data_IF_020463492948
#
_entry.id   IF_020463492948
#
_cell.length_a   1.000
_cell.length_b   1.000
_cell.length_c   1.000
_cell.angle_alpha   90.00
_cell.angle_beta   90.00
_cell.angle_gamma   90.00
#
_symmetry.space_group_name_H-M   'P 1'
#
loop_
_entity.id
_entity.type
_entity.pdbx_description
1 polymer ?
#
# COMPACT_ATOMS: atom_id res chain seq x y z
N UNK A 1 12.72 -61.91 -1.84
CA UNK A 1 13.51 -60.99 -0.61
C UNK A 1 14.14 -60.14 -1.37
N UNK A 2 15.29 -60.11 -2.71
CA UNK A 2 16.38 -59.55 -3.32
C UNK A 2 15.65 -58.12 -3.66
N UNK A 3 14.11 -58.35 -4.63
CA UNK A 3 13.72 -56.86 -4.69
C UNK A 3 13.20 -55.56 -3.90
N UNK A 4 12.23 -56.46 -2.77
CA UNK A 4 12.30 -55.89 -1.79
C UNK A 4 13.12 -54.84 -1.25
N UNK A 5 14.29 -55.93 -0.64
CA UNK A 5 15.80 -54.96 -0.01
C UNK A 5 16.21 -54.05 -1.30
N UNK A 6 16.10 -54.01 -2.41
CA UNK A 6 16.39 -53.28 -3.23
C UNK A 6 16.02 -51.89 -3.07
N UNK A 7 14.54 -51.84 -3.36
CA UNK A 7 13.65 -50.74 -3.05
C UNK A 7 14.19 -50.44 -1.69
N UNK A 8 14.54 -50.87 -0.63
CA UNK A 8 14.69 -50.09 0.74
C UNK A 8 16.12 -49.10 0.69
N UNK A 9 16.68 -49.60 0.24
CA UNK A 9 18.60 -49.37 -0.32
C UNK A 9 18.14 -48.20 -0.86
N UNK A 10 17.62 -48.40 -2.18
CA UNK A 10 17.12 -46.86 -3.21
C UNK A 10 16.24 -45.63 -2.14
N UNK A 11 15.45 -46.21 -1.32
CA UNK A 11 14.65 -45.33 -0.67
C UNK A 11 15.79 -44.72 0.37
N UNK A 12 16.73 -45.33 0.63
CA UNK A 12 17.55 -44.99 1.99
C UNK A 12 18.77 -44.22 1.28
N UNK A 13 19.17 -44.31 0.18
CA UNK A 13 20.10 -43.57 -1.20
C UNK A 13 19.33 -42.16 -1.11
N UNK A 14 17.60 -41.84 -1.66
CA UNK A 14 17.41 -41.14 -1.81
C UNK A 14 17.26 -40.26 -0.60
N UNK A 15 17.22 -40.87 0.70
CA UNK A 15 16.82 -40.37 1.74
C UNK A 15 18.42 -39.46 1.92
N UNK A 16 19.67 -39.78 1.76
CA UNK A 16 20.38 -39.72 2.49
C UNK A 16 21.33 -38.59 1.54
N UNK A 17 20.94 -38.62 0.30
CA UNK A 17 20.81 -37.03 -0.89
C UNK A 17 20.16 -36.44 -0.47
N UNK A 18 19.11 -36.11 -0.07
CA UNK A 18 17.78 -35.38 0.27
C UNK A 18 18.55 -34.69 1.75
N UNK A 19 19.05 -35.06 2.85
CA UNK A 19 20.00 -34.60 3.63
C UNK A 19 21.05 -33.70 3.09
N UNK A 20 21.87 -34.61 2.03
CA UNK A 20 22.99 -33.79 2.04
C UNK A 20 22.78 -32.56 0.91
N UNK A 21 21.78 -32.59 0.41
CA UNK A 21 21.19 -31.29 -0.16
C UNK A 21 20.55 -30.31 0.59
N UNK A 22 19.96 -30.86 2.40
CA UNK A 22 19.75 -30.15 2.84
C UNK A 22 20.89 -29.32 3.67
N UNK A 23 21.71 -29.75 4.25
CA UNK A 23 22.97 -29.60 4.74
C UNK A 23 23.40 -28.51 4.07
N UNK A 24 23.56 -28.70 2.46
CA UNK A 24 24.46 -27.50 1.45
C UNK A 24 23.68 -26.43 1.77
N UNK A 25 22.37 -26.43 1.67
CA UNK A 25 21.58 -25.13 1.64
C UNK A 25 21.22 -24.70 2.86
N UNK A 26 21.34 -25.54 4.39
CA UNK A 26 21.69 -24.72 5.35
C UNK A 26 23.10 -24.36 5.58
N UNK A 27 23.85 -24.29 4.86
CA UNK A 27 25.58 -23.86 5.11
C UNK A 27 25.77 -22.51 5.77
N UNK A 28 25.02 -21.55 4.73
CA UNK A 28 25.37 -20.70 4.78
C UNK A 28 24.66 -19.65 5.98
N UNK A 29 23.40 -20.42 6.44
CA UNK A 29 22.82 -19.83 7.73
C UNK A 29 23.52 -20.55 8.97
N UNK A 30 24.50 -21.58 8.54
CA UNK A 30 25.33 -21.58 9.97
C UNK A 30 26.44 -20.88 9.66
N UNK A 31 27.21 -20.22 8.95
CA UNK A 31 28.62 -19.21 8.87
C UNK A 31 28.08 -18.33 9.31
N UNK A 32 27.41 -17.51 9.99
CA UNK A 32 26.95 -16.33 10.63
C UNK A 32 25.98 -16.97 11.55
N UNK A 33 25.99 -15.82 12.82
CA UNK A 33 24.87 -16.28 13.73
C UNK A 33 23.54 -15.47 13.37
N UNK A 34 22.38 -16.22 13.97
CA UNK A 34 21.48 -16.01 13.45
C UNK A 34 21.12 -14.08 13.78
N UNK A 35 21.18 -13.49 14.65
CA UNK A 35 21.05 -11.98 14.73
C UNK A 35 21.65 -11.28 13.55
N UNK A 36 22.90 -11.42 13.09
CA UNK A 36 23.49 -10.95 11.92
C UNK A 36 22.82 -11.49 10.90
N UNK A 37 21.84 -12.60 10.72
CA UNK A 37 21.56 -12.65 9.63
C UNK A 37 20.12 -11.97 9.74
N UNK A 38 19.69 -11.73 10.75
CA UNK A 38 18.13 -10.88 10.70
C UNK A 38 18.37 -9.54 10.44
N UNK A 39 19.65 -8.60 11.05
CA UNK A 39 19.55 -7.38 11.11
C UNK A 39 19.93 -7.20 9.36
N UNK A 40 20.29 -7.80 8.21
CA UNK A 40 20.09 -7.08 7.13
C UNK A 40 19.14 -6.93 6.40
N UNK A 41 17.75 -7.85 6.62
CA UNK A 41 16.58 -8.25 6.26
C UNK A 41 15.60 -7.09 6.24
N UNK A 42 14.53 -7.27 4.85
CA UNK A 42 13.20 -6.80 5.25
C UNK A 42 12.63 -7.31 6.67
N UNK A 43 11.21 -6.50 7.35
CA UNK A 43 10.34 -7.04 8.53
C UNK A 43 10.08 -8.23 8.15
N UNK A 44 9.46 -8.44 6.72
CA UNK A 44 8.73 -9.48 6.23
C UNK A 44 9.43 -10.85 6.41
N UNK A 45 10.97 -10.11 5.95
CA UNK A 45 11.92 -11.44 5.20
C UNK A 45 11.92 -12.13 6.67
N UNK A 46 12.10 -11.22 7.30
CA UNK A 46 12.59 -11.74 8.91
C UNK A 46 11.60 -12.50 9.45
N UNK A 47 10.73 -12.34 9.65
CA UNK A 47 9.22 -13.00 10.01
C UNK A 47 9.48 -14.12 9.00
N UNK A 48 9.60 -14.35 7.67
CA UNK A 48 9.79 -15.67 6.85
C UNK A 48 10.52 -16.80 7.23
N UNK A 49 12.19 -16.09 7.61
CA UNK A 49 13.37 -16.67 8.30
C UNK A 49 13.08 -17.58 9.60
N UNK A 50 12.51 -16.05 10.53
CA UNK A 50 11.71 -16.62 11.95
C UNK A 50 10.86 -17.40 12.45
N UNK A 51 10.23 -17.83 11.11
CA UNK A 51 9.12 -19.07 10.35
C UNK A 51 9.54 -20.59 10.21
N UNK A 52 10.11 -20.29 9.37
CA UNK A 52 10.91 -21.48 8.83
C UNK A 52 11.44 -22.70 9.75
N UNK A 53 12.41 -21.50 10.27
CA UNK A 53 13.63 -22.20 11.00
C UNK A 53 13.26 -23.15 12.00
N UNK A 54 12.09 -22.97 12.94
CA UNK A 54 11.57 -23.60 13.83
C UNK A 54 10.72 -24.98 13.46
N UNK A 55 9.70 -24.29 11.78
CA UNK A 55 8.98 -25.40 10.95
C UNK A 55 10.35 -26.59 10.81
N UNK A 56 11.32 -25.95 10.41
CA UNK A 56 12.79 -27.27 10.01
C UNK A 56 12.97 -28.10 11.34
N UNK A 57 13.08 -27.55 12.03
CA UNK A 57 13.17 -28.52 13.69
C UNK A 57 12.06 -29.34 13.75
N UNK A 58 11.25 -29.04 14.44
CA UNK A 58 10.23 -29.86 14.24
C UNK A 58 9.74 -30.86 13.13
N UNK A 59 10.08 -30.38 11.86
CA UNK A 59 9.70 -31.60 10.71
C UNK A 59 10.76 -32.72 10.87
N UNK A 60 12.21 -32.29 11.00
CA UNK A 60 13.83 -33.29 11.09
C UNK A 60 13.11 -33.82 12.51
N UNK A 61 12.29 -33.45 13.54
CA UNK A 61 11.92 -34.23 14.65
C UNK A 61 11.25 -35.51 14.17
N UNK A 62 10.40 -34.91 13.57
CA UNK A 62 9.16 -35.72 12.98
C UNK A 62 9.63 -37.07 12.20
N UNK A 63 10.41 -36.51 11.41
CA UNK A 63 11.70 -37.50 10.67
C UNK A 63 11.81 -38.66 11.45
N UNK A 64 12.93 -37.88 12.54
CA UNK A 64 13.79 -38.77 13.74
C UNK A 64 12.31 -39.86 14.34
N UNK A 65 11.62 -39.52 14.57
CA UNK A 65 10.39 -40.13 15.01
C UNK A 65 9.97 -41.68 14.27
N UNK A 66 9.87 -41.17 12.96
CA UNK A 66 9.54 -42.15 12.09
C UNK A 66 10.47 -42.88 11.70
N UNK A 67 11.95 -42.41 11.57
CA UNK A 67 12.63 -43.48 11.39
C UNK A 67 13.09 -44.40 12.62
N UNK A 68 12.96 -43.94 14.11
CA UNK A 68 12.41 -44.75 15.03
C UNK A 68 11.53 -45.91 15.22
N UNK A 69 10.94 -45.70 14.14
CA UNK A 69 9.58 -46.62 14.09
C UNK A 69 8.50 -45.65 15.44
N UNK A 70 8.25 -44.58 15.90
CA UNK A 70 7.24 -44.13 16.85
C UNK A 70 6.56 -43.24 16.06
N UNK A 71 5.10 -43.59 15.74
CA UNK A 71 3.82 -42.73 15.18
C UNK A 71 3.82 -41.38 15.85
N UNK A 72 4.91 -40.37 14.73
CA UNK A 72 4.47 -38.83 15.12
C UNK A 72 2.98 -38.27 15.84
N UNK A 73 1.66 -38.77 15.20
CA UNK A 73 1.51 -38.20 15.73
C UNK A 73 0.50 -38.55 17.00
N UNK A 74 1.20 -39.54 17.94
CA UNK A 74 0.99 -39.46 19.25
C UNK A 74 2.29 -38.30 19.55
N UNK A 75 3.52 -37.80 19.50
CA UNK A 75 4.08 -36.88 20.01
C UNK A 75 3.29 -35.76 19.43
N UNK A 76 3.80 -34.99 20.78
CA UNK A 76 3.47 -33.47 20.78
C UNK A 76 4.50 -32.62 19.65
N UNK A 77 4.62 -33.21 18.82
CA UNK A 77 5.15 -31.79 17.43
C UNK A 77 4.19 -31.57 16.72
N UNK A 78 2.80 -32.44 16.47
CA UNK A 78 2.12 -32.23 15.69
C UNK A 78 1.44 -31.05 15.90
N UNK A 79 0.95 -30.90 17.38
CA UNK A 79 0.30 -29.44 17.44
C UNK A 79 1.85 -28.30 17.50
N UNK A 80 2.72 -28.21 17.55
CA UNK A 80 3.75 -27.44 17.46
C UNK A 80 3.80 -27.17 15.61
N UNK A 81 3.45 -27.78 15.06
CA UNK A 81 3.65 -27.83 13.58
C UNK A 81 2.24 -27.22 13.03
N UNK A 82 1.32 -27.49 14.07
CA UNK A 82 -0.04 -26.97 13.40
C UNK A 82 0.41 -25.46 13.79
N UNK A 83 0.77 -24.99 15.19
CA UNK A 83 1.24 -23.77 15.50
C UNK A 83 1.35 -22.61 14.63
N UNK A 84 2.56 -23.62 13.90
CA UNK A 84 3.70 -22.90 12.91
C UNK A 84 2.80 -22.32 11.69
N UNK A 85 1.48 -23.36 11.69
CA UNK A 85 1.00 -23.53 10.21
C UNK A 85 -0.01 -22.02 10.29
N UNK A 86 -0.04 -21.28 11.76
CA UNK A 86 -1.23 -20.64 11.63
C UNK A 86 -0.07 -19.03 11.88
N UNK A 87 1.24 -19.55 12.13
CA UNK A 87 2.33 -18.38 11.79
C UNK A 87 2.67 -17.92 10.35
N UNK A 88 2.15 -18.84 9.47
CA UNK A 88 2.81 -18.59 7.74
C UNK A 88 1.14 -18.22 7.01
N UNK A 89 -0.08 -18.21 7.79
CA UNK A 89 -0.92 -17.83 7.37
C UNK A 89 -1.18 -16.63 7.90
N UNK A 90 -0.27 -15.64 9.20
CA UNK A 90 -0.39 -14.50 9.68
C UNK A 90 0.61 -13.62 8.42
N UNK A 91 1.53 -14.35 8.08
CA UNK A 91 2.63 -13.99 7.14
C UNK A 91 1.89 -13.47 6.02
N UNK A 92 1.16 -14.53 5.41
CA UNK A 92 0.52 -14.47 3.93
C UNK A 92 -0.40 -13.52 4.21
N UNK A 93 -1.15 -13.45 4.75
CA UNK A 93 -2.22 -12.31 5.35
C UNK A 93 -1.37 -10.83 5.24
N UNK A 94 -0.35 -10.84 5.90
CA UNK A 94 0.59 -9.86 5.94
C UNK A 94 1.28 -9.40 4.58
N UNK A 95 1.40 -10.21 3.64
CA UNK A 95 2.34 -10.04 2.22
C UNK A 95 0.94 -9.67 1.57
N UNK A 96 -0.39 -10.40 1.20
CA UNK A 96 -1.15 -10.13 0.44
C UNK A 96 -2.75 -10.10 1.49
N UNK A 97 -2.29 -8.59 2.17
CA UNK A 97 -3.60 -8.40 3.05
C UNK A 97 -4.93 -8.45 1.97
N UNK A 98 -5.71 -8.95 2.77
CA UNK A 98 -6.95 -8.78 1.87
C UNK A 98 -7.68 -7.32 1.74
N UNK A 99 -8.05 -7.47 0.59
CA UNK A 99 -8.45 -6.13 0.11
C UNK A 99 -9.99 -6.11 1.50
N UNK A 100 -9.83 -5.47 2.32
CA UNK A 100 -10.68 -5.13 3.13
C UNK A 100 -11.05 -3.87 2.73
N UNK A 101 -12.06 -3.67 1.92
CA UNK A 101 -13.17 -2.61 1.17
C UNK A 101 -12.92 -1.71 2.93
N UNK A 102 -12.36 -1.05 2.79
CA UNK A 102 -13.16 0.15 3.83
C UNK A 102 -14.17 0.78 3.52
N UNK A 103 -15.17 0.01 3.87
CA UNK A 103 -17.09 0.44 3.66
C UNK A 103 -16.61 1.84 4.46
N UNK A 104 -16.98 3.02 3.89
CA UNK A 104 -17.00 4.09 4.44
C UNK A 104 -18.82 4.41 4.49
N UNK A 105 -19.36 4.10 5.74
CA UNK A 105 -20.49 4.53 6.23
C UNK A 105 -21.08 5.67 5.64
N UNK A 106 -21.25 6.16 3.93
CA UNK A 106 -21.58 7.32 3.49
C UNK A 106 -22.70 8.00 4.56
N UNK A 107 -23.37 7.29 5.28
CA UNK A 107 -24.66 7.64 5.92
C UNK A 107 -23.95 8.11 7.32
N UNK A 108 -23.09 7.62 8.45
CA UNK A 108 -22.64 8.01 9.15
C UNK A 108 -22.02 8.82 8.81
N UNK A 109 -20.80 9.31 8.04
CA UNK A 109 -20.38 10.67 7.45
C UNK A 109 -20.91 11.80 7.15
N UNK A 110 -22.25 11.73 6.86
CA UNK A 110 -23.21 12.45 6.57
C UNK A 110 -24.06 13.09 7.80
N UNK A 111 -23.97 12.35 8.74
CA UNK A 111 -24.58 12.70 10.07
C UNK A 111 -24.12 13.15 10.83
N UNK A 112 -22.38 13.09 10.47
CA UNK A 112 -21.37 13.58 11.39
C UNK A 112 -21.02 15.32 10.33
N UNK A 113 -20.92 15.28 9.55
CA UNK A 113 -20.98 16.69 8.39
C UNK A 113 -22.43 17.24 8.80
N UNK A 114 -23.16 17.11 8.85
CA UNK A 114 -25.08 17.70 9.20
C UNK A 114 -24.73 17.77 10.81
N UNK A 115 -23.97 17.22 11.58
CA UNK A 115 -23.79 17.44 13.51
C UNK A 115 -23.25 18.46 13.09
N UNK A 116 -21.74 18.67 12.49
CA UNK A 116 -20.49 19.67 12.47
C UNK A 116 -21.55 21.07 11.89
N UNK A 117 -21.73 21.28 10.81
CA UNK A 117 -22.56 21.69 10.40
C UNK A 117 -23.56 22.70 11.42
N UNK A 118 -24.60 22.03 12.22
CA UNK A 118 -25.60 22.55 12.97
C UNK A 118 -24.99 22.89 14.34
N UNK A 119 -23.84 22.31 14.52
CA UNK A 119 -22.88 22.53 15.75
C UNK A 119 -21.67 23.87 15.85
N UNK A 120 -21.62 24.22 14.55
CA UNK A 120 -20.77 25.26 13.98
C UNK A 120 -21.81 26.93 14.05
N UNK A 121 -21.82 26.97 15.37
CA UNK A 121 -21.87 28.71 15.25
C UNK A 121 -20.79 29.07 14.77
N UNK A 122 -21.22 29.99 13.31
CA UNK A 122 -20.69 31.09 12.72
C UNK A 122 -19.96 31.94 13.79
N UNK A 123 -18.97 32.17 14.24
CA UNK A 123 -18.30 33.03 15.32
C UNK A 123 -17.49 33.95 14.44
N UNK A 124 -18.40 35.07 13.92
CA UNK A 124 -17.46 35.94 13.46
C UNK A 124 -16.00 36.24 13.65
N UNK A 125 -15.12 36.31 12.90
CA UNK A 125 -13.30 36.47 13.57
C UNK A 125 -13.56 37.65 13.55
N UNK A 126 -13.06 38.38 14.80
CA UNK A 126 -12.61 39.67 15.50
C UNK A 126 -12.64 40.75 14.11
N UNK A 127 -11.97 40.16 12.99
CA UNK A 127 -11.74 40.76 12.02
C UNK A 127 -12.51 41.59 10.98
N UNK A 128 -13.78 40.33 11.12
CA UNK A 128 -15.22 40.64 10.18
C UNK A 128 -15.76 41.20 11.27
N UNK A 129 -15.81 41.60 11.99
CA UNK A 129 -17.03 42.42 13.37
C UNK A 129 -16.07 44.57 13.36
N UNK A 130 -14.92 43.98 13.04
CA UNK A 130 -13.96 45.27 12.61
C UNK A 130 -14.74 46.28 11.36
N UNK A 131 -15.26 46.01 10.08
CA UNK A 131 -15.72 46.00 9.34
C UNK A 131 -17.51 46.74 9.44
N UNK A 132 -18.12 46.64 10.16
CA UNK A 132 -19.08 47.07 10.80
C UNK A 132 -19.71 48.50 11.41
N UNK A 133 -18.39 49.28 11.54
CA UNK A 133 -17.91 50.55 12.17
C UNK A 133 -18.04 51.66 10.71
N UNK A 134 -19.10 52.80 11.29
CA UNK A 134 -19.00 53.56 10.27
C UNK A 134 -17.51 54.44 9.86
N UNK A 135 -17.01 54.00 8.45
CA UNK A 135 -15.91 54.66 7.46
C UNK A 135 -15.74 55.75 7.69
N UNK A 136 -14.72 56.14 8.18
CA UNK A 136 -13.95 57.90 7.80
C UNK A 136 -12.72 57.96 6.68
N UNK A 137 -13.80 58.47 6.02
CA UNK A 137 -13.12 58.89 3.93
C UNK A 137 -11.23 57.97 3.66
N UNK A 138 -10.85 57.57 2.69
CA UNK A 138 -10.50 57.17 2.44
C UNK A 138 -8.81 58.05 2.16
N UNK A 139 -7.70 58.44 3.35
CA UNK A 139 -6.49 58.58 3.17
C UNK A 139 -6.04 58.03 2.03
N UNK A 140 -5.68 58.52 1.20
CA UNK A 140 -4.42 57.71 -0.01
C UNK A 140 -3.29 57.57 0.61
N UNK A 141 -2.37 56.52 0.93
CA UNK A 141 -1.49 56.04 1.59
C UNK A 141 -0.38 56.13 0.35
N UNK A 142 1.09 57.30 0.21
CA UNK A 142 2.68 56.99 -0.85
C UNK A 142 2.72 55.91 -0.70
N UNK A 143 2.74 55.22 -1.48
CA UNK A 143 3.38 54.22 -2.54
C UNK A 143 4.90 54.89 -2.15
N UNK A 144 5.76 54.50 -1.39
CA UNK A 144 7.55 54.54 -1.33
C UNK A 144 7.77 53.53 -2.41
N UNK A 145 8.20 54.18 -3.47
CA UNK A 145 9.17 53.88 -4.66
C UNK A 145 10.58 53.09 -3.99
N UNK A 146 10.41 51.46 -3.84
CA UNK A 146 11.66 51.10 -3.47
C UNK A 146 13.25 50.70 -4.93
N UNK A 147 14.10 50.73 -4.15
CA UNK A 147 15.03 50.36 -5.14
C UNK A 147 14.88 49.07 -5.98
N UNK A 148 14.34 48.19 -5.57
CA UNK A 148 13.82 47.08 -6.22
C UNK A 148 13.29 47.34 -7.38
N UNK A 149 12.16 48.34 -7.26
CA UNK A 149 10.86 48.63 -7.86
C UNK A 149 11.50 49.19 -9.29
N UNK A 150 12.87 50.49 -9.26
CA UNK A 150 12.99 50.92 -10.14
C UNK A 150 13.96 49.99 -10.81
N UNK A 151 14.67 48.80 -10.17
CA UNK A 151 15.83 48.17 -10.88
C UNK A 151 15.00 46.91 -11.58
N UNK A 152 13.67 46.41 -11.48
CA UNK A 152 12.59 45.55 -11.93
C UNK A 152 12.03 46.67 -13.30
N UNK A 153 11.95 47.72 -13.16
CA UNK A 153 11.33 48.76 -13.93
C UNK A 153 12.67 48.82 -15.09
N UNK A 154 13.67 48.94 -15.06
CA UNK A 154 14.95 48.78 -15.87
C UNK A 154 15.33 48.03 -16.73
N UNK A 155 14.67 47.08 -16.01
CA UNK A 155 15.23 45.60 -16.47
C UNK A 155 14.16 45.22 -17.62
N UNK A 156 12.64 45.23 -17.27
CA UNK A 156 11.53 45.52 -18.02
C UNK A 156 11.69 46.21 -19.08
N UNK A 157 12.28 47.38 -18.77
CA UNK A 157 12.51 48.10 -20.37
C UNK A 157 13.60 47.29 -21.20
N UNK A 158 14.63 47.35 -20.98
CA UNK A 158 15.49 46.68 -21.77
C UNK A 158 15.42 45.83 -22.36
N UNK A 159 14.66 44.46 -21.85
CA UNK A 159 13.96 43.43 -22.34
C UNK A 159 13.12 43.67 -23.67
N UNK A 160 12.38 44.99 -23.54
CA UNK A 160 11.82 45.12 -24.40
C UNK A 160 11.97 46.42 -25.38
N UNK A 161 13.26 46.74 -25.08
CA UNK A 161 14.26 47.26 -26.09
C UNK A 161 15.14 46.45 -27.20
N UNK A 162 15.65 45.50 -26.16
CA UNK A 162 16.33 44.60 -26.95
C UNK A 162 15.27 43.66 -28.18
N UNK A 163 13.99 43.24 -27.26
CA UNK A 163 12.92 42.62 -28.43
C UNK A 163 13.02 43.50 -29.69
N UNK A 164 12.60 44.72 -29.41
CA UNK A 164 12.67 45.52 -30.63
C UNK A 164 13.84 46.02 -31.75
N UNK A 165 15.15 45.40 -31.22
CA UNK A 165 16.09 45.92 -31.94
C UNK A 165 16.08 44.70 -33.07
N UNK A 166 15.54 42.97 -32.50
CA UNK A 166 15.57 42.02 -33.39
C UNK A 166 14.62 41.16 -34.24
N UNK A 167 13.67 42.54 -34.04
CA UNK A 167 12.47 42.93 -35.28
C UNK A 167 12.41 43.08 -36.26
N UNK A 168 13.84 44.32 -36.50
CA UNK A 168 14.16 44.80 -37.77
C UNK A 168 14.93 44.16 -39.06
N UNK A 169 15.51 42.85 -38.75
CA UNK A 169 16.45 42.18 -38.74
C UNK A 169 15.79 40.54 -40.12
N UNK A 170 14.31 40.95 -40.10
CA UNK A 170 14.13 39.70 -40.83
C UNK A 170 13.41 40.05 -42.09
N UNK A 171 14.47 39.90 -43.17
CA UNK A 171 13.94 40.10 -44.48
C UNK A 171 13.18 38.70 -44.88
N UNK A 172 12.29 38.88 -45.22
CA UNK A 172 11.04 37.50 -45.94
C UNK A 172 11.00 37.61 -46.87
N UNK A 173 12.01 36.84 -47.31
CA UNK A 173 12.12 36.17 -48.57
C UNK A 173 11.08 35.26 -49.50
N UNK A 174 10.30 35.62 -50.33
CA UNK A 174 9.01 34.57 -50.57
C UNK A 174 10.07 33.75 -51.87
N UNK A 175 10.02 32.13 -51.43
CA UNK A 175 10.31 31.17 -52.20
C UNK A 175 9.91 30.26 -52.36
N UNK A 176 8.73 29.39 -53.62
CA UNK A 176 8.02 28.80 -53.37
C UNK A 176 9.12 27.40 -52.87
N UNK A 177 8.66 26.23 -52.18
CA UNK A 177 8.79 24.94 -52.55
C UNK A 177 7.96 24.24 -51.51
N UNK A 178 7.02 23.15 -52.46
CA UNK A 178 6.07 22.23 -52.08
C UNK A 178 7.17 20.96 -51.02
N UNK A 179 5.69 20.86 -50.04
CA UNK A 179 5.85 19.51 -49.26
C UNK A 179 4.72 18.85 -48.70
N UNK A 180 4.33 17.91 -49.58
CA UNK A 180 2.97 17.03 -49.51
C UNK A 180 3.16 16.10 -48.30
N UNK A 181 2.14 16.41 -47.43
CA UNK A 181 1.81 14.92 -46.12
C UNK A 181 0.20 14.67 -46.49
N UNK A 182 0.07 12.96 -46.84
CA UNK A 182 -1.33 12.69 -46.68
C UNK A 182 -1.55 11.74 -45.49
N UNK A 183 -2.47 11.42 -45.31
CA UNK A 183 -3.32 10.85 -44.21
C UNK A 183 -4.14 10.31 -43.01
N UNK A 184 -5.03 10.60 -43.19
CA UNK A 184 -6.05 10.20 -42.70
C UNK A 184 -6.09 9.57 -41.15
N UNK A 185 -7.67 9.70 -40.64
CA UNK A 185 -8.29 8.77 -39.67
C UNK A 185 -8.33 8.32 -38.19
N UNK A 186 -8.76 8.36 -37.13
CA UNK A 186 -10.41 8.28 -37.03
C UNK A 186 -10.84 7.89 -35.88
N UNK A 187 -12.01 8.35 -35.23
CA UNK A 187 -12.59 9.01 -34.17
C UNK A 187 -13.58 7.74 -33.27
N UNK A 188 -13.24 7.26 -32.17
CA UNK A 188 -14.15 7.16 -30.77
C UNK A 188 -15.68 6.19 -31.31
N UNK A 189 -15.66 4.70 -30.57
CA UNK A 189 -17.05 4.35 -29.95
C UNK A 189 -16.58 3.28 -29.56
N UNK A 190 -16.92 3.14 -27.84
CA UNK A 190 -17.40 2.26 -26.80
C UNK A 190 -18.93 2.20 -26.48
N UNK A 191 -19.42 1.20 -26.25
CA UNK A 191 -21.15 1.14 -25.57
C UNK A 191 -21.07 0.55 -24.15
N UNK A 192 -21.91 1.16 -23.20
CA UNK A 192 -22.43 0.78 -22.07
C UNK A 192 -23.61 -0.41 -21.63
N UNK A 193 -22.83 -0.87 -20.63
CA UNK A 193 -23.69 -1.89 -20.29
C UNK A 193 -24.88 -2.02 -18.94
N UNK A 194 -25.83 -2.62 -18.85
CA UNK A 194 -27.20 -2.47 -18.39
C UNK A 194 -26.58 -3.17 -16.73
N UNK A 195 -26.98 -2.79 -15.55
CA UNK A 195 -27.52 -3.52 -14.74
C UNK A 195 -28.38 -4.59 -14.00
N UNK A 196 -28.38 -5.69 -13.46
CA UNK A 196 -29.65 -6.53 -12.85
C UNK A 196 -28.96 -6.37 -11.47
N UNK A 197 -30.03 -6.16 -10.47
CA UNK A 197 -29.90 -5.90 -9.06
C UNK A 197 -30.20 -7.47 -8.42
N UNK A 198 -29.77 -7.91 -7.03
CA UNK A 198 -29.66 -8.76 -6.57
C UNK A 198 -30.35 -8.50 -5.13
N UNK A 199 -31.52 -9.36 -4.17
CA UNK A 199 -31.79 -8.82 -3.36
C UNK A 199 -31.40 -8.92 -1.87
N UNK A 200 -31.60 -8.21 -0.80
CA UNK A 200 -31.50 -7.15 0.31
C UNK A 200 -31.56 -8.43 1.37
N UNK A 201 -30.65 -9.00 1.99
CA UNK A 201 -30.89 -9.78 3.26
C UNK A 201 -29.86 -8.21 3.94
N UNK A 202 -30.87 -8.60 5.17
CA UNK A 202 -30.41 -7.37 6.54
C UNK A 202 -29.52 -8.21 7.87
N UNK A 203 -28.03 -7.70 7.44
CA UNK A 203 -27.28 -7.93 8.31
C UNK A 203 -26.96 -8.42 9.66
N UNK A 204 -28.47 -7.59 9.99
CA UNK A 204 -28.69 -7.62 11.57
C UNK A 204 -29.55 -8.67 12.68
N UNK A 205 -29.92 -9.40 11.28
CA UNK A 205 -31.06 -10.28 12.06
C UNK A 205 -30.65 -11.53 13.02
N UNK A 206 -29.41 -11.59 13.05
CA UNK A 206 -29.11 -12.08 13.89
C UNK A 206 -29.09 -11.87 15.88
N UNK A 207 -29.02 -10.46 15.80
CA UNK A 207 -28.70 -9.91 17.43
C UNK A 207 -30.24 -9.85 18.01
N UNK A 208 -31.20 -10.04 17.20
CA UNK A 208 -32.45 -10.14 18.42
C UNK A 208 -32.69 -10.99 19.86
N UNK A 209 -31.42 -11.78 19.79
CA UNK A 209 -31.77 -12.32 20.94
C UNK A 209 -30.62 -12.60 22.57
N UNK A 210 -30.69 -11.38 23.08
CA UNK A 210 -29.90 -11.69 24.40
C UNK A 210 -30.64 -10.22 25.12
N UNK A 211 -32.09 -10.41 25.33
CA UNK A 211 -31.96 -9.55 26.55
C UNK A 211 -32.73 -10.12 27.42
N UNK A 212 -31.64 -10.34 28.61
CA UNK A 212 -31.87 -10.69 30.14
C UNK A 212 -31.60 -9.82 31.26
N UNK A 213 -32.12 -9.91 32.28
CA UNK A 213 -33.22 -9.37 33.03
C UNK A 213 -32.31 -8.28 34.28
N UNK A 214 -33.31 -7.53 34.26
CA UNK A 214 -33.09 -6.73 36.16
C UNK A 214 -32.69 -7.32 37.16
N UNK A 215 -32.09 -6.84 38.24
CA UNK A 215 -32.46 -7.59 39.66
C UNK A 215 -30.99 -6.35 39.86
N UNK A 216 -31.83 -5.94 41.22
CA UNK A 216 -31.64 -5.55 42.28
C UNK A 216 -29.63 -4.61 42.80
N UNK A 217 -30.04 -3.48 42.96
CA UNK A 217 -29.66 -3.03 45.16
C UNK A 217 -30.48 -2.36 45.69
#
# INVERSE_FOLDING_TARGET
>A
MTSETNKVKAKLAALSASFDDLEAELEPLFSQTLPETIIGLESIQKAKLQTVLPYLVYDLIFIYLKSKGIDPKTHPVVPELDRIRQYFEKISNAENPPSKRIEIDKAAAGRFIKHAITQATWTRTAAEEAQDEPEPTPARIPIKVTSKMVERAEYEKNLKEEESEEEEGLKIYEGNNAMVVDKEADVSHIPTGRKRGRPILDPFAGLRYLSLPSSHH
#
